data_IF_476483814034
#
_entry.id   IF_476483814034
#
_cell.length_a   1.000
_cell.length_b   1.000
_cell.length_c   1.000
_cell.angle_alpha   90.00
_cell.angle_beta   90.00
_cell.angle_gamma   90.00
#
_symmetry.space_group_name_H-M   'P 1'
#
loop_
_entity.id
_entity.type
_entity.pdbx_description
1 polymer ?
#
# COMPACT_ATOMS: atom_id res chain seq x y z
N UNK A 1 -39.35 -19.26 -7.25
CA UNK A 1 -38.21 -20.59 -7.25
C UNK A 1 -36.73 -20.50 -8.22
N UNK A 2 -37.10 -20.37 -9.15
CA UNK A 2 -35.74 -20.35 -10.29
C UNK A 2 -34.76 -19.19 -9.93
N UNK A 3 -35.55 -17.83 -9.93
CA UNK A 3 -34.35 -16.77 -9.66
C UNK A 3 -33.46 -17.30 -7.86
N UNK A 4 -33.72 -17.92 -7.36
CA UNK A 4 -33.10 -18.06 -5.71
C UNK A 4 -32.09 -19.91 -6.09
N UNK A 5 -32.28 -20.03 -6.94
CA UNK A 5 -31.60 -21.42 -7.34
C UNK A 5 -30.75 -20.89 -8.36
N UNK A 6 -30.74 -19.81 -9.45
CA UNK A 6 -30.29 -19.19 -9.93
C UNK A 6 -28.75 -18.19 -9.19
N UNK A 7 -29.37 -17.80 -8.46
CA UNK A 7 -28.04 -17.01 -6.93
C UNK A 7 -27.36 -18.03 -6.33
N UNK A 8 -28.22 -19.42 -5.91
CA UNK A 8 -26.90 -20.06 -5.07
C UNK A 8 -26.63 -20.88 -5.96
N UNK A 9 -26.79 -21.27 -7.22
CA UNK A 9 -25.58 -21.93 -8.48
C UNK A 9 -24.55 -20.29 -9.21
N UNK A 10 -24.95 -18.89 -9.16
CA UNK A 10 -23.90 -18.34 -9.01
C UNK A 10 -22.64 -18.11 -7.83
N UNK A 11 -23.65 -17.99 -6.97
CA UNK A 11 -22.81 -17.79 -5.36
C UNK A 11 -21.61 -18.98 -5.27
N UNK A 12 -21.89 -20.29 -5.48
CA UNK A 12 -21.32 -21.64 -5.79
C UNK A 12 -20.27 -21.23 -6.78
N UNK A 13 -20.78 -21.03 -7.97
CA UNK A 13 -19.54 -21.35 -9.06
C UNK A 13 -18.53 -19.72 -8.64
N UNK A 14 -18.82 -18.56 -8.47
CA UNK A 14 -18.06 -17.84 -7.92
C UNK A 14 -16.55 -18.07 -7.10
N UNK A 15 -17.62 -18.68 -6.11
CA UNK A 15 -17.05 -19.56 -4.83
C UNK A 15 -15.71 -20.57 -5.31
N UNK A 16 -16.22 -20.98 -6.13
CA UNK A 16 -15.49 -22.78 -6.53
C UNK A 16 -14.39 -21.41 -7.65
N UNK A 17 -14.40 -20.67 -8.10
CA UNK A 17 -13.34 -19.82 -9.42
C UNK A 17 -12.55 -19.24 -8.21
N UNK A 18 -12.98 -18.37 -7.29
CA UNK A 18 -12.50 -17.35 -6.02
C UNK A 18 -11.61 -18.50 -5.56
N UNK A 19 -11.66 -20.22 -4.82
CA UNK A 19 -10.96 -20.71 -4.16
C UNK A 19 -9.48 -21.38 -5.28
N UNK A 20 -10.31 -21.56 -6.36
CA UNK A 20 -9.35 -22.10 -7.82
C UNK A 20 -8.01 -21.38 -7.60
N UNK A 21 -8.33 -19.79 -7.64
CA UNK A 21 -7.75 -18.72 -8.24
C UNK A 21 -6.63 -18.76 -6.71
N UNK A 22 -7.35 -18.49 -5.92
CA UNK A 22 -6.21 -18.84 -4.39
C UNK A 22 -5.73 -19.32 -4.57
N UNK A 23 -5.88 -20.81 -4.86
CA UNK A 23 -5.08 -22.03 -4.61
C UNK A 23 -4.15 -22.01 -5.66
N UNK A 24 -4.24 -21.70 -6.97
CA UNK A 24 -3.28 -21.33 -8.20
C UNK A 24 -2.33 -20.50 -7.93
N UNK A 25 -2.42 -19.10 -7.43
CA UNK A 25 -2.06 -18.12 -6.63
C UNK A 25 -0.91 -18.67 -5.46
N UNK A 26 -1.67 -19.23 -4.66
CA UNK A 26 -0.74 -19.46 -3.50
C UNK A 26 0.39 -20.61 -3.86
N UNK A 27 -0.20 -21.13 -4.80
CA UNK A 27 0.67 -22.45 -5.19
C UNK A 27 2.08 -22.08 -5.87
N UNK A 28 1.90 -21.34 -6.84
CA UNK A 28 2.78 -20.35 -7.73
C UNK A 28 3.81 -19.28 -7.05
N UNK A 29 2.89 -18.84 -5.43
CA UNK A 29 3.68 -18.05 -4.95
C UNK A 29 4.52 -18.82 -3.85
N UNK A 30 4.20 -19.98 -3.53
CA UNK A 30 5.36 -20.82 -2.53
C UNK A 30 6.09 -22.10 -3.57
N UNK A 31 6.31 -21.99 -4.76
CA UNK A 31 7.38 -22.46 -5.98
C UNK A 31 8.50 -21.54 -5.43
N UNK A 32 8.44 -20.31 -5.09
CA UNK A 32 9.22 -19.00 -5.74
C UNK A 32 10.12 -19.64 -4.13
N UNK A 33 11.31 -19.48 -4.50
CA UNK A 33 12.37 -19.63 -3.06
C UNK A 33 12.28 -18.37 -2.48
N UNK A 34 12.16 -18.89 -1.15
CA UNK A 34 12.23 -17.86 -0.14
C UNK A 34 13.40 -17.04 -0.13
N UNK A 35 14.88 -17.15 -0.40
CA UNK A 35 15.77 -16.30 -0.92
C UNK A 35 15.65 -15.28 -2.53
N UNK A 36 14.81 -15.94 -2.77
CA UNK A 36 14.40 -14.84 -3.87
C UNK A 36 13.73 -13.86 -3.56
N UNK A 37 12.19 -14.40 -3.02
CA UNK A 37 11.46 -13.62 -2.98
C UNK A 37 12.03 -12.50 -1.52
N UNK A 38 12.74 -12.74 -0.60
CA UNK A 38 13.66 -11.95 0.32
C UNK A 38 14.42 -10.71 -0.31
N UNK A 39 14.79 -11.04 -1.50
CA UNK A 39 16.27 -10.55 -2.15
C UNK A 39 15.43 -9.29 -3.40
N UNK A 40 14.08 -9.72 -3.77
CA UNK A 40 13.12 -8.79 -4.67
C UNK A 40 12.54 -7.96 -3.90
N UNK A 41 11.80 -8.22 -2.42
CA UNK A 41 11.86 -7.64 -1.52
C UNK A 41 12.45 -6.59 -0.80
N UNK A 42 13.56 -6.86 -0.73
CA UNK A 42 14.91 -5.80 0.00
C UNK A 42 15.06 -4.82 -1.56
N UNK A 43 15.23 -5.58 -2.87
CA UNK A 43 15.68 -4.43 -3.86
C UNK A 43 14.44 -3.64 -4.34
N UNK A 44 12.98 -3.80 -3.94
CA UNK A 44 12.43 -3.07 -4.16
C UNK A 44 11.91 -1.98 -3.52
N UNK A 45 12.00 -2.53 -2.03
CA UNK A 45 11.84 -1.66 -1.05
C UNK A 45 13.33 -0.76 -0.75
N UNK A 46 14.32 -0.87 -1.65
CA UNK A 46 15.44 0.08 -1.39
C UNK A 46 14.88 1.45 -2.64
N UNK A 47 14.73 0.60 -3.31
CA UNK A 47 14.18 1.74 -4.28
C UNK A 47 12.74 2.71 -3.71
N UNK A 48 11.62 1.96 -3.02
CA UNK A 48 10.48 2.95 -2.82
C UNK A 48 10.92 4.02 -1.65
N UNK A 49 12.17 3.32 -0.82
CA UNK A 49 12.59 4.14 0.36
C UNK A 49 13.65 5.44 -0.43
N UNK A 50 14.19 5.70 -1.65
CA UNK A 50 15.11 6.41 -2.17
C UNK A 50 14.84 7.89 -1.57
N UNK A 51 13.29 8.46 -1.53
CA UNK A 51 12.80 9.68 -1.01
C UNK A 51 13.90 10.12 0.64
N UNK A 52 14.04 9.01 2.07
CA UNK A 52 14.31 9.14 2.76
C UNK A 52 14.10 10.35 3.69
N UNK A 53 13.36 9.85 4.40
CA UNK A 53 12.58 10.88 5.01
C UNK A 53 12.98 10.35 7.12
N UNK A 54 13.93 11.67 7.90
CA UNK A 54 14.17 11.24 9.08
C UNK A 54 13.65 12.56 10.13
N UNK A 55 13.78 12.07 10.86
CA UNK A 55 13.88 13.60 11.83
C UNK A 55 14.93 13.20 12.76
N UNK A 56 15.25 14.46 13.50
CA UNK A 56 16.47 14.03 14.65
C UNK A 56 15.69 13.65 16.26
N UNK A 57 15.99 12.48 16.70
CA UNK A 57 15.46 11.95 18.27
C UNK A 57 15.44 13.24 19.30
N UNK A 58 14.32 12.74 19.42
CA UNK A 58 13.60 13.58 20.34
C UNK A 58 13.70 12.63 22.10
N UNK A 59 14.13 13.35 23.36
CA UNK A 59 14.35 12.81 24.09
C UNK A 59 12.74 13.43 25.00
N UNK A 60 12.05 14.44 24.43
CA UNK A 60 10.95 15.10 25.31
C UNK A 60 10.01 13.58 25.51
N UNK A 61 9.04 14.15 26.52
CA UNK A 61 7.54 12.64 26.58
C UNK A 61 6.78 13.10 25.42
N UNK A 62 6.51 11.89 25.16
CA UNK A 62 4.88 11.98 23.92
C UNK A 62 5.28 12.99 22.96
N UNK A 63 7.09 12.51 22.27
CA UNK A 63 7.04 13.23 21.05
C UNK A 63 7.65 11.96 20.38
N UNK A 64 6.90 12.04 18.37
CA UNK A 64 6.98 11.13 17.59
C UNK A 64 8.47 11.28 16.96
N UNK A 65 9.33 10.36 17.10
CA UNK A 65 10.71 9.83 17.35
C UNK A 65 10.67 9.08 15.35
N UNK A 66 11.83 9.04 14.49
CA UNK A 66 12.16 8.34 13.96
C UNK A 66 11.76 6.54 13.46
N UNK A 67 11.24 5.80 14.62
CA UNK A 67 11.47 4.80 14.55
C UNK A 67 9.67 4.54 14.37
N UNK A 68 8.94 5.56 14.94
CA UNK A 68 7.44 5.80 14.79
C UNK A 68 7.04 5.77 13.49
N UNK A 69 7.34 6.62 12.49
CA UNK A 69 7.92 7.12 11.31
C UNK A 69 8.10 6.29 10.37
N UNK A 70 9.34 5.57 10.70
CA UNK A 70 9.82 4.44 10.09
C UNK A 70 8.57 3.17 9.70
N UNK A 71 8.11 3.16 10.95
CA UNK A 71 6.82 2.23 10.90
C UNK A 71 5.92 2.96 10.26
N UNK A 72 5.79 3.39 10.58
CA UNK A 72 4.05 4.11 9.85
C UNK A 72 4.58 3.84 8.44
N UNK A 73 5.76 4.73 7.83
CA UNK A 73 5.59 4.73 6.36
C UNK A 73 5.61 2.99 5.89
N UNK A 74 6.32 1.98 6.78
CA UNK A 74 6.34 0.49 6.06
C UNK A 74 5.10 0.00 5.97
N UNK A 75 4.41 0.67 7.11
CA UNK A 75 3.06 -0.07 7.03
C UNK A 75 2.17 0.04 5.64
N UNK A 76 2.14 1.91 5.69
CA UNK A 76 1.26 2.39 4.96
C UNK A 76 2.10 1.98 3.17
N UNK A 77 3.02 2.14 3.30
CA UNK A 77 3.64 1.46 1.60
C UNK A 77 2.99 0.15 1.10
N UNK A 78 3.76 -0.77 2.06
CA UNK A 78 3.21 -2.26 2.10
C UNK A 78 1.74 -2.43 1.79
N UNK A 79 1.00 -1.88 2.31
CA UNK A 79 -0.30 -1.76 2.32
C UNK A 79 -0.73 -1.09 1.05
N UNK A 80 -0.08 -0.35 0.28
CA UNK A 80 -0.87 -0.08 -0.97
C UNK A 80 -0.20 -0.42 -2.28
N UNK A 81 -0.91 -0.63 -3.31
CA UNK A 81 -0.46 -1.62 -4.62
C UNK A 81 0.65 -0.46 -5.41
N UNK A 82 1.61 -1.21 -5.65
CA UNK A 82 2.45 -0.11 -6.46
C UNK A 82 3.01 -0.78 -7.98
N UNK A 83 1.58 0.47 -8.78
CA UNK A 83 1.86 0.00 -10.19
C UNK A 83 2.46 0.09 -11.08
N UNK A 84 3.49 0.77 -10.65
CA UNK A 84 4.96 0.52 -11.50
C UNK A 84 5.95 -0.57 -11.53
N UNK A 85 5.55 -1.37 -10.43
CA UNK A 85 6.28 -2.54 -10.39
C UNK A 85 5.16 -3.90 -10.71
N UNK A 86 3.65 -3.64 -11.39
CA UNK A 86 2.72 -4.62 -11.94
C UNK A 86 3.56 -5.10 -13.05
N UNK A 87 3.63 -6.26 -13.00
CA UNK A 87 4.52 -7.51 -14.50
C UNK A 87 3.45 -7.06 -15.12
N UNK A 88 2.31 -7.03 -14.94
CA UNK A 88 1.38 -6.98 -16.25
C UNK A 88 0.98 -5.57 -17.13
N UNK A 89 1.74 -4.75 -16.58
CA UNK A 89 1.73 -3.29 -16.73
C UNK A 89 2.21 -2.72 -18.33
N UNK A 90 1.59 -2.34 -18.96
CA UNK A 90 1.81 -1.44 -20.47
C UNK A 90 3.10 -0.73 -20.50
N UNK A 91 3.33 -0.83 -21.35
CA UNK A 91 4.60 0.43 -21.51
C UNK A 91 3.58 1.83 -21.98
N UNK A 92 2.91 2.09 -22.14
CA UNK A 92 1.67 3.09 -22.15
C UNK A 92 1.55 3.59 -20.88
N UNK A 93 0.82 3.10 -20.14
CA UNK A 93 0.53 3.03 -18.49
C UNK A 93 1.15 3.25 -18.19
N UNK A 94 2.56 2.53 -17.98
CA UNK A 94 4.06 3.10 -17.10
C UNK A 94 4.73 4.60 -17.70
N UNK A 95 4.15 4.80 -19.20
CA UNK A 95 4.79 6.36 -18.79
C UNK A 95 4.00 7.36 -18.58
N UNK A 96 2.33 7.00 -18.10
CA UNK A 96 1.59 7.69 -17.62
C UNK A 96 1.75 7.85 -16.33
N UNK A 97 1.74 6.97 -15.54
CA UNK A 97 2.21 6.93 -14.04
C UNK A 97 3.27 7.89 -13.81
N UNK A 98 4.61 7.37 -14.58
CA UNK A 98 5.83 8.31 -14.49
C UNK A 98 5.57 9.52 -14.93
N UNK A 99 4.91 10.12 -15.63
CA UNK A 99 4.47 11.28 -16.14
C UNK A 99 3.55 12.08 -15.12
N UNK A 100 2.65 11.58 -14.26
CA UNK A 100 2.40 11.52 -13.21
C UNK A 100 2.68 12.48 -11.58
N UNK A 101 4.26 11.54 -11.79
CA UNK A 101 4.78 12.00 -10.42
C UNK A 101 5.23 13.24 -10.49
N UNK A 102 5.75 13.76 -12.16
CA UNK A 102 5.94 15.06 -12.03
C UNK A 102 4.55 15.87 -11.99
N UNK A 103 4.10 15.74 -12.00
CA UNK A 103 2.57 17.00 -12.10
C UNK A 103 2.37 16.89 -10.47
N UNK A 104 2.66 17.50 -9.60
CA UNK A 104 2.44 17.49 -8.19
C UNK A 104 2.55 18.85 -7.86
N UNK A 105 1.57 19.72 -8.97
CA UNK A 105 1.79 21.32 -8.27
C UNK A 105 0.70 21.81 -7.66
N UNK A 106 0.02 20.40 -7.23
CA UNK A 106 -0.78 21.27 -6.04
C UNK A 106 -1.47 19.85 -4.98
N UNK A 107 -0.45 19.10 -4.96
CA UNK A 107 0.08 17.89 -4.02
C UNK A 107 0.20 18.42 -2.36
N UNK A 108 -0.66 18.50 -1.05
CA UNK A 108 -0.59 18.51 -0.10
C UNK A 108 0.33 20.56 0.43
N UNK A 109 -0.97 21.30 -0.09
CA UNK A 109 -0.53 22.88 0.22
C UNK A 109 -1.04 23.49 1.70
N UNK A 110 -1.41 22.06 2.62
CA UNK A 110 -1.36 22.30 4.14
C UNK A 110 -1.01 22.40 4.83
N UNK A 111 -1.28 22.33 6.12
CA UNK A 111 -0.24 21.99 7.39
C UNK A 111 -0.07 20.83 7.17
N UNK A 112 1.71 20.58 8.31
CA UNK A 112 2.11 19.42 7.93
C UNK A 112 1.83 18.20 8.39
N UNK A 113 2.00 17.30 8.13
CA UNK A 113 1.68 15.77 8.47
C UNK A 113 2.18 15.60 9.88
N UNK A 114 2.96 16.07 9.91
CA UNK A 114 3.77 15.43 11.58
C UNK A 114 3.26 16.70 12.63
N UNK A 115 2.84 16.94 12.59
CA UNK A 115 2.10 17.82 13.43
C UNK A 115 0.43 16.84 14.04
N UNK A 116 0.29 15.79 13.00
CA UNK A 116 -1.47 14.80 13.11
C UNK A 116 -0.90 13.25 13.58
N UNK A 117 -1.23 13.88 15.43
CA UNK A 117 -1.02 12.83 16.23
C UNK A 117 -1.61 11.27 15.67
N UNK A 118 -2.66 11.50 14.74
CA UNK A 118 -3.66 10.41 13.99
C UNK A 118 -2.40 9.51 12.91
N UNK A 119 -1.83 9.97 12.06
CA UNK A 119 -1.21 9.54 11.18
C UNK A 119 0.02 8.87 11.33
N UNK A 120 0.43 9.02 12.30
CA UNK A 120 2.36 9.05 12.50
C UNK A 120 1.86 7.80 13.81
N UNK A 121 1.64 6.34 13.46
CA UNK A 121 1.17 5.69 14.35
C UNK A 121 1.96 4.24 14.28
N UNK A 122 2.38 3.17 14.79
CA UNK A 122 3.25 1.62 14.92
C UNK A 122 1.92 1.19 15.18
N UNK A 123 1.18 0.72 14.42
CA UNK A 123 -0.19 -0.29 13.80
C UNK A 123 0.38 -1.32 14.76
N UNK A 124 -0.96 -1.91 15.74
CA UNK A 124 -0.54 -3.33 16.74
C UNK A 124 -1.05 -4.77 15.93
N UNK A 125 -1.79 -4.39 15.17
CA UNK A 125 -2.13 -5.51 14.40
C UNK A 125 -3.26 -5.47 12.80
N UNK A 126 -3.43 -6.29 12.10
CA UNK A 126 -3.53 -6.45 10.83
C UNK A 126 -4.77 -5.40 10.51
N UNK A 127 -5.72 -5.19 11.46
CA UNK A 127 -7.14 -4.32 11.45
C UNK A 127 -6.35 -2.12 11.66
N UNK A 128 -5.15 -2.72 12.44
CA UNK A 128 -4.97 -1.02 12.68
C UNK A 128 -3.68 -0.63 11.11
N UNK A 129 -3.01 -1.65 10.75
CA UNK A 129 -2.82 -1.35 9.46
C UNK A 129 -3.77 -1.02 8.44
N UNK A 130 -4.24 -1.82 8.21
CA UNK A 130 -5.59 -1.51 6.91
C UNK A 130 -6.66 0.18 7.28
N UNK A 131 -6.68 0.12 8.69
CA UNK A 131 -6.99 1.50 9.41
C UNK A 131 -6.12 2.22 9.01
N UNK A 132 -4.70 2.72 9.16
CA UNK A 132 -3.68 3.55 8.76
C UNK A 132 -3.43 3.80 7.56
N UNK A 133 -3.41 2.38 6.45
CA UNK A 133 -3.42 3.32 5.36
C UNK A 133 -4.61 3.60 4.55
N UNK A 134 -6.02 3.33 5.26
CA UNK A 134 -7.05 4.27 4.67
C UNK A 134 -7.03 5.80 5.03
N UNK A 135 -6.02 5.46 5.94
CA UNK A 135 -6.61 6.75 7.16
C UNK A 135 -5.51 7.92 6.13
N UNK A 136 -4.28 7.24 5.71
CA UNK A 136 -3.18 8.13 4.77
C UNK A 136 -3.60 8.10 3.05
N UNK A 137 -4.50 7.33 3.03
CA UNK A 137 -5.13 7.30 1.52
C UNK A 137 -6.19 8.64 1.30
N UNK A 138 -7.64 8.69 2.52
CA UNK A 138 -7.93 9.69 2.85
C UNK A 138 -7.44 10.75 2.95
N UNK A 139 -6.57 11.05 3.77
CA UNK A 139 -5.77 12.47 3.80
C UNK A 139 -5.22 12.92 2.75
N UNK A 140 -4.09 12.03 1.93
CA UNK A 140 -3.48 12.53 0.72
C UNK A 140 -4.60 12.95 -0.51
N UNK A 141 -5.38 12.08 -0.48
CA UNK A 141 -6.54 12.16 -1.51
C UNK A 141 -7.12 13.80 -1.70
N UNK A 142 -7.94 13.94 0.06
CA UNK A 142 -7.91 15.54 0.57
C UNK A 142 -7.59 16.40 0.65
N UNK A 143 -5.89 16.32 -0.20
CA UNK A 143 -4.71 17.26 -0.15
C UNK A 143 -4.53 17.09 -1.56
N UNK A 144 -5.14 16.86 -2.26
CA UNK A 144 -5.02 17.00 -3.96
C UNK A 144 -3.79 15.56 -4.01
N UNK A 145 -3.54 14.71 -3.60
CA UNK A 145 -2.69 14.03 -4.25
C UNK A 145 -3.28 12.48 -4.26
N UNK A 146 -4.46 12.86 -5.11
CA UNK A 146 -4.98 11.65 -5.76
C UNK A 146 -4.60 10.32 -6.70
N UNK A 147 -3.43 11.47 -7.35
CA UNK A 147 -2.92 10.47 -8.34
C UNK A 147 -2.09 9.72 -7.74
N UNK A 148 -1.64 9.78 -6.49
CA UNK A 148 0.12 9.37 -6.22
C UNK A 148 -0.79 8.19 -5.01
N UNK A 149 -2.00 7.98 -5.50
CA UNK A 149 -2.42 6.33 -4.55
C UNK A 149 -3.73 5.54 -5.71
#
# INVERSE_FOLDING_TARGET
PDELLQNTTYFKQLQNTLQKQAKDELSEALAISPKILLKEHIDTWSLIWQSGFSISRSLAPSVMNGDVINRTIYYVLCSTPSPLYDLNLEETQRNKFNQSLFQIDQCYESHSTLLGDRLWRAPGDDLAVSQLSLLWRSTLSKKGCTTLM
#
